data_IF_883331541079
#
_entry.id   IF_883331541079
#
_cell.length_a   1.000
_cell.length_b   1.000
_cell.length_c   1.000
_cell.angle_alpha   90.00
_cell.angle_beta   90.00
_cell.angle_gamma   90.00
#
_symmetry.space_group_name_H-M   'P 1'
#
loop_
_entity.id
_entity.type
_entity.pdbx_description
1 polymer ?
#
# COMPACT_ATOMS: atom_id res chain seq x y z
N UNK A 1 -27.35 -31.92 40.39
CA UNK A 1 -25.92 -31.83 39.61
C UNK A 1 -26.29 -31.44 38.68
N UNK A 2 -25.91 -30.09 39.16
CA UNK A 2 -24.62 -29.75 38.89
C UNK A 2 -23.97 -29.76 36.90
N UNK A 3 -23.54 -29.06 36.28
CA UNK A 3 -23.07 -27.58 36.47
C UNK A 3 -23.25 -26.44 35.51
N UNK A 4 -23.33 -25.51 35.97
CA UNK A 4 -23.29 -23.74 35.00
C UNK A 4 -21.68 -23.66 35.20
N UNK A 5 -21.01 -23.39 33.84
CA UNK A 5 -19.86 -22.89 33.15
C UNK A 5 -20.17 -21.50 33.12
N UNK A 6 -19.66 -20.59 33.66
CA UNK A 6 -19.98 -19.46 33.68
C UNK A 6 -18.32 -18.78 33.40
N UNK A 7 -17.97 -17.95 32.67
CA UNK A 7 -16.55 -17.93 31.70
C UNK A 7 -16.98 -16.29 32.32
N UNK A 8 -15.82 -16.18 32.77
CA UNK A 8 -15.12 -15.16 33.56
C UNK A 8 -14.16 -13.93 32.44
N UNK A 9 -14.70 -12.84 32.45
CA UNK A 9 -13.90 -11.94 31.80
C UNK A 9 -13.02 -11.13 32.46
N UNK A 10 -11.64 -11.46 32.73
CA UNK A 10 -10.37 -10.90 33.29
C UNK A 10 -10.48 -9.49 32.19
N UNK A 11 -10.29 -8.43 32.52
CA UNK A 11 -9.72 -7.25 32.37
C UNK A 11 -8.88 -6.64 33.11
N UNK A 12 -7.79 -6.72 33.14
CA UNK A 12 -6.69 -6.27 33.62
C UNK A 12 -6.42 -4.95 33.45
N UNK A 13 -6.57 -4.05 34.42
CA UNK A 13 -6.04 -2.61 34.69
C UNK A 13 -4.93 -2.40 34.06
N UNK A 14 -4.32 -1.26 33.28
CA UNK A 14 -2.92 -0.95 33.27
C UNK A 14 -2.91 0.46 34.03
N UNK A 15 -2.16 0.22 34.94
CA UNK A 15 -1.61 1.30 36.18
C UNK A 15 -0.88 2.27 35.10
N UNK A 16 -0.74 3.46 35.36
CA UNK A 16 -0.04 4.70 34.37
C UNK A 16 0.69 5.02 36.03
N UNK A 17 1.70 4.68 36.41
CA UNK A 17 2.32 5.41 37.25
C UNK A 17 4.25 5.59 36.61
N UNK A 18 4.54 6.92 36.31
CA UNK A 18 5.90 7.61 36.82
C UNK A 18 7.50 6.92 36.53
N UNK A 19 8.09 7.91 35.79
CA UNK A 19 9.25 8.15 36.36
C UNK A 19 10.77 8.78 35.39
N UNK A 20 10.50 9.73 34.78
CA UNK A 20 11.18 11.26 35.56
C UNK A 20 13.04 10.45 34.81
N UNK A 21 13.61 11.60 34.54
CA UNK A 21 14.80 12.69 33.81
C UNK A 21 15.48 11.83 32.96
N UNK A 22 15.43 12.92 31.68
CA UNK A 22 16.26 13.34 31.04
C UNK A 22 17.42 12.60 30.60
N UNK A 23 18.20 13.51 29.36
CA UNK A 23 18.38 14.62 28.93
C UNK A 23 18.36 15.17 27.49
N UNK A 24 18.20 16.22 27.78
CA UNK A 24 18.52 17.21 25.64
C UNK A 24 20.01 16.60 25.27
N UNK A 25 20.03 15.65 24.11
CA UNK A 25 20.70 15.79 23.29
C UNK A 25 21.71 16.79 22.72
N UNK A 26 22.91 17.34 23.40
CA UNK A 26 23.12 18.57 22.87
C UNK A 26 24.13 17.59 21.50
N UNK A 27 23.67 17.81 20.10
CA UNK A 27 24.30 17.93 19.74
C UNK A 27 26.28 18.17 19.59
N UNK A 28 27.20 17.67 19.63
CA UNK A 28 28.50 18.11 19.48
C UNK A 28 28.69 18.30 18.35
N UNK A 29 28.87 19.82 18.45
CA UNK A 29 29.23 21.04 17.09
C UNK A 29 30.11 20.89 17.30
N UNK A 30 31.48 19.80 15.99
CA UNK A 30 32.61 19.75 15.88
C UNK A 30 32.78 21.32 15.42
N UNK A 31 33.50 21.78 16.04
CA UNK A 31 33.90 22.95 15.91
C UNK A 31 35.44 22.80 15.76
N UNK A 32 35.54 22.99 14.25
CA UNK A 32 37.17 22.25 13.96
C UNK A 32 38.28 23.49 14.19
N UNK A 33 38.54 23.76 15.41
CA UNK A 33 39.78 24.11 15.70
C UNK A 33 40.82 24.67 14.57
N UNK A 34 40.37 26.07 13.71
CA UNK A 34 41.34 26.54 12.71
C UNK A 34 42.96 26.00 13.26
N UNK A 35 43.88 25.89 12.77
CA UNK A 35 45.02 26.10 12.74
C UNK A 35 45.60 27.46 13.29
N UNK A 36 46.35 27.44 14.32
CA UNK A 36 47.13 29.12 14.71
C UNK A 36 47.57 29.21 13.56
N UNK A 37 47.39 30.71 13.28
CA UNK A 37 47.94 31.95 12.56
C UNK A 37 48.16 33.24 13.29
N UNK A 38 49.44 32.96 13.77
CA UNK A 38 49.99 34.36 14.12
C UNK A 38 49.64 35.60 13.57
N UNK A 39 49.05 36.24 14.62
CA UNK A 39 48.70 37.94 13.99
C UNK A 39 49.83 38.18 12.61
N UNK A 40 49.04 39.06 11.48
CA UNK A 40 50.44 39.68 10.71
C UNK A 40 51.02 40.92 11.93
N UNK A 41 52.33 40.20 11.58
CA UNK A 41 53.52 41.73 12.79
C UNK A 41 53.21 42.96 12.24
N UNK A 42 52.78 44.03 13.38
CA UNK A 42 52.19 45.38 12.99
C UNK A 42 54.18 46.12 12.68
N UNK A 43 53.35 45.97 11.25
CA UNK A 43 54.96 47.14 10.42
C UNK A 43 54.54 48.59 11.33
N UNK A 44 55.44 48.63 12.24
CA UNK A 44 55.72 50.38 12.64
C UNK A 44 56.50 50.92 11.77
N UNK A 45 56.22 51.89 11.14
CA UNK A 45 56.99 52.75 9.95
C UNK A 45 58.32 53.16 10.23
N UNK A 46 59.23 53.24 9.72
CA UNK A 46 60.97 53.92 9.96
C UNK A 46 61.27 53.97 11.33
N UNK A 47 62.33 53.59 11.09
CA UNK A 47 63.59 53.30 11.85
C UNK A 47 64.91 52.45 11.35
N UNK A 48 65.65 52.86 10.83
CA UNK A 48 66.83 52.61 9.74
C UNK A 48 67.08 50.97 9.62
N UNK A 49 67.30 50.18 8.93
CA UNK A 49 67.88 49.15 8.95
C UNK A 49 69.42 49.04 8.76
N UNK A 50 70.05 49.35 10.04
CA UNK A 50 71.46 49.73 10.57
C UNK A 50 72.41 48.54 9.82
N UNK A 51 72.88 48.36 8.70
CA UNK A 51 74.21 47.14 8.47
C UNK A 51 75.18 47.76 9.64
N UNK A 52 75.43 47.90 11.13
CA UNK A 52 76.27 48.36 11.82
C UNK A 52 76.64 47.19 13.33
N UNK A 53 77.17 46.53 13.55
CA UNK A 53 77.51 45.79 14.74
C UNK A 53 77.73 46.85 15.83
N UNK A 54 76.71 46.43 17.45
CA UNK A 54 76.99 47.69 18.81
C UNK A 54 78.56 47.71 18.66
N UNK A 55 79.77 47.08 18.31
CA UNK A 55 81.17 47.20 19.26
C UNK A 55 81.99 47.80 18.39
N UNK A 56 82.28 48.43 16.94
CA UNK A 56 83.05 48.51 16.55
C UNK A 56 82.99 49.53 15.47
N UNK A 57 83.13 50.87 16.23
CA UNK A 57 83.13 51.79 15.03
C UNK A 57 84.71 52.26 14.96
N UNK A 58 84.90 51.81 13.57
CA UNK A 58 86.40 53.03 13.27
C UNK A 58 86.45 54.15 13.03
N UNK A 59 86.93 55.21 13.67
CA UNK A 59 87.00 56.31 13.31
C UNK A 59 88.38 56.63 12.81
N UNK A 60 88.08 56.73 11.52
CA UNK A 60 89.50 56.84 10.43
C UNK A 60 89.81 58.45 11.09
N UNK A 61 90.79 59.15 11.64
CA UNK A 61 91.18 60.44 11.55
C UNK A 61 92.32 60.43 10.50
N UNK A 62 92.35 61.27 9.60
CA UNK A 62 93.16 61.30 8.57
C UNK A 62 94.22 62.53 9.63
N UNK A 63 95.33 61.96 9.62
CA UNK A 63 96.26 62.80 10.32
C UNK A 63 97.08 63.91 9.66
N UNK A 64 96.32 65.57 10.28
CA UNK A 64 96.31 66.51 9.73
C UNK A 64 98.17 66.54 10.37
N UNK A 65 98.99 66.35 9.60
CA UNK A 65 101.05 66.54 9.60
C UNK A 65 101.17 67.79 8.39
N UNK A 66 101.09 69.14 9.19
CA UNK A 66 101.65 69.77 8.38
C UNK A 66 103.09 70.57 10.06
N UNK A 67 103.82 69.55 9.78
CA UNK A 67 104.98 70.37 10.22
C UNK A 67 106.42 69.67 10.17
N UNK A 68 107.10 70.17 9.55
CA UNK A 68 108.73 69.51 9.62
C UNK A 68 109.11 68.69 7.91
N UNK A 69 109.39 69.54 7.30
CA UNK A 69 110.70 69.48 6.75
C UNK A 69 111.40 68.32 6.95
N UNK A 70 111.43 67.17 6.48
CA UNK A 70 112.44 65.78 6.35
C UNK A 70 113.09 66.74 5.02
N UNK A 71 113.99 66.98 4.98
CA UNK A 71 115.24 67.11 3.90
C UNK A 71 115.71 65.42 3.92
N UNK A 72 115.28 64.72 2.87
CA UNK A 72 116.11 63.08 3.13
C UNK A 72 117.40 63.76 2.12
N UNK A 73 118.76 62.78 3.03
CA UNK A 73 119.77 63.71 2.45
C UNK A 73 119.91 62.68 1.74
N UNK A 74 120.20 62.96 0.16
CA UNK A 74 120.66 61.93 -0.81
C UNK A 74 122.12 61.17 -0.38
N UNK A 75 122.83 60.57 0.50
CA UNK A 75 124.12 60.86 0.56
C UNK A 75 124.10 59.16 1.76
N UNK A 76 123.78 58.41 1.03
CA UNK A 76 124.54 57.12 1.60
C UNK A 76 124.17 56.01 0.71
N UNK A 77 124.27 55.01 -0.73
CA UNK A 77 124.20 53.99 -0.74
C UNK A 77 125.10 53.74 -2.09
N UNK A 78 126.52 53.63 -1.55
CA UNK A 78 127.12 53.49 -2.36
C UNK A 78 126.77 51.48 -2.92
N UNK A 79 126.59 51.09 -3.79
CA UNK A 79 126.74 50.10 -4.86
C UNK A 79 128.04 48.98 -3.88
N UNK A 80 127.50 47.80 -2.88
CA UNK A 80 128.39 47.36 -2.66
C UNK A 80 127.84 46.26 -3.42
N UNK A 81 129.35 45.14 -4.09
CA UNK A 81 128.36 43.55 -4.99
C UNK A 81 128.02 43.31 -4.34
N UNK A 82 128.21 42.87 -2.44
CA UNK A 82 127.48 42.00 -2.46
C UNK A 82 125.90 42.11 -1.73
N UNK A 83 125.19 43.36 -2.53
CA UNK A 83 123.68 43.61 -2.34
C UNK A 83 123.16 42.74 -3.34
N UNK A 84 123.50 42.88 -4.46
CA UNK A 84 123.31 41.83 -5.71
C UNK A 84 123.08 40.45 -5.50
N UNK A 85 123.92 39.96 -4.86
CA UNK A 85 123.51 38.33 -4.64
C UNK A 85 122.49 38.20 -3.45
N UNK A 86 122.30 39.36 -2.17
CA UNK A 86 121.47 39.25 -1.51
C UNK A 86 119.88 39.91 -2.37
N UNK A 87 120.11 40.56 -3.25
CA UNK A 87 118.84 40.98 -3.97
C UNK A 87 118.30 39.06 -4.72
N UNK A 88 119.00 39.00 -5.17
CA UNK A 88 119.01 37.26 -6.04
C UNK A 88 118.83 36.34 -4.61
N UNK A 89 118.70 36.61 -3.42
CA UNK A 89 118.55 35.49 -3.11
C UNK A 89 117.33 35.75 -2.13
N UNK A 90 116.87 36.98 -2.22
CA UNK A 90 115.37 37.70 -1.64
C UNK A 90 114.48 37.76 -2.64
N UNK A 91 114.73 37.38 -3.72
CA UNK A 91 114.06 37.51 -5.39
C UNK A 91 113.64 35.94 -5.24
N UNK A 92 114.63 34.71 -5.42
CA UNK A 92 114.05 33.36 -4.90
C UNK A 92 113.09 32.89 -3.83
N UNK A 93 113.57 34.11 -2.36
CA UNK A 93 112.55 33.86 -1.55
C UNK A 93 111.39 34.28 -1.80
N UNK A 94 111.17 34.79 -2.47
CA UNK A 94 109.98 36.01 -2.72
C UNK A 94 109.07 34.72 -3.70
N UNK A 95 109.50 34.34 -4.96
CA UNK A 95 109.66 33.56 -5.94
C UNK A 95 108.83 32.12 -5.01
N UNK A 96 109.38 31.96 -4.07
CA UNK A 96 108.88 30.54 -3.35
C UNK A 96 108.02 30.82 -2.15
N UNK A 97 107.95 31.99 -1.79
CA UNK A 97 106.97 32.55 -0.76
C UNK A 97 105.73 32.48 -1.82
N UNK A 98 105.82 33.00 -2.80
CA UNK A 98 104.94 33.39 -3.85
C UNK A 98 103.92 32.58 -4.51
N UNK A 99 104.93 31.22 -4.78
CA UNK A 99 104.45 29.45 -5.16
C UNK A 99 104.06 29.00 -4.53
N UNK A 100 104.39 29.09 -2.68
CA UNK A 100 103.99 28.22 -2.14
C UNK A 100 102.24 28.81 -1.67
N UNK A 101 102.35 30.07 -1.07
CA UNK A 101 100.99 30.87 -1.16
C UNK A 101 99.86 30.76 -2.17
N UNK A 102 100.31 30.82 -3.49
CA UNK A 102 99.73 30.54 -4.47
C UNK A 102 99.12 29.36 -4.76
N UNK A 103 99.87 28.05 -4.24
CA UNK A 103 99.16 27.02 -4.15
C UNK A 103 98.38 26.46 -2.95
N UNK A 104 98.69 27.36 -1.91
CA UNK A 104 97.99 27.45 -1.18
C UNK A 104 96.51 27.59 -0.87
N UNK A 105 96.81 28.93 -2.15
CA UNK A 105 95.21 29.65 -2.36
C UNK A 105 94.76 28.76 -3.46
N UNK A 106 95.20 28.08 -4.42
CA UNK A 106 94.71 27.40 -5.40
C UNK A 106 94.02 25.81 -4.89
N UNK A 107 94.78 25.82 -3.59
CA UNK A 107 94.52 24.46 -3.04
C UNK A 107 93.16 25.10 -2.16
N UNK A 108 93.16 25.82 -1.42
CA UNK A 108 92.27 25.97 -0.16
C UNK A 108 91.00 26.77 -1.54
N UNK A 109 90.78 27.19 -2.37
CA UNK A 109 89.82 27.62 -3.73
C UNK A 109 89.69 26.46 -4.38
N UNK A 110 90.04 25.17 -4.35
CA UNK A 110 89.65 24.78 -5.11
C UNK A 110 89.14 23.41 -3.65
N UNK A 111 89.59 22.93 -2.27
CA UNK A 111 88.48 23.07 -1.68
C UNK A 111 87.16 23.37 -1.18
N UNK A 112 87.22 24.81 -1.30
CA UNK A 112 86.05 25.80 -1.06
C UNK A 112 84.81 25.87 -2.19
N UNK A 113 85.67 25.69 -3.39
CA UNK A 113 84.56 25.08 -4.54
C UNK A 113 83.80 23.77 -4.48
N UNK A 114 84.53 22.59 -4.02
CA UNK A 114 83.65 21.10 -3.97
C UNK A 114 82.98 21.39 -2.55
N UNK A 115 83.47 21.77 -1.36
CA UNK A 115 82.22 22.20 -0.19
C UNK A 115 81.18 23.07 -0.60
N UNK A 116 81.58 23.85 -1.86
CA UNK A 116 80.35 24.56 -2.37
C UNK A 116 79.26 24.19 -3.18
N UNK A 117 80.22 23.01 -3.98
CA UNK A 117 79.34 22.02 -5.10
C UNK A 117 78.42 21.08 -3.96
N UNK A 118 79.36 20.14 -2.73
CA UNK A 118 78.09 19.25 -2.21
C UNK A 118 77.18 20.09 -1.50
N UNK A 119 77.10 21.58 -0.71
CA UNK A 119 76.12 22.40 0.04
C UNK A 119 75.21 22.23 -1.25
N UNK A 120 75.72 22.64 -2.79
CA UNK A 120 74.59 22.68 -3.55
C UNK A 120 73.76 21.37 -4.19
N UNK A 121 74.82 20.27 -4.03
CA UNK A 121 74.23 19.21 -4.51
C UNK A 121 73.30 18.99 -3.28
N UNK A 122 73.69 19.02 -1.79
CA UNK A 122 72.66 18.67 -0.88
C UNK A 122 71.38 19.33 -0.94
N UNK A 123 71.46 20.75 -1.15
CA UNK A 123 70.28 21.64 -1.14
C UNK A 123 69.49 21.25 -2.57
N UNK A 124 69.83 20.98 -3.68
CA UNK A 124 68.97 20.24 -4.59
C UNK A 124 68.35 18.88 -4.64
N UNK A 125 68.84 17.75 -3.33
CA UNK A 125 68.06 16.72 -2.80
C UNK A 125 67.50 16.84 -1.66
N UNK A 126 67.26 18.00 -0.91
CA UNK A 126 66.49 18.49 -0.14
C UNK A 126 65.35 19.04 -0.90
N UNK A 127 65.46 19.89 -1.91
CA UNK A 127 64.51 20.36 -2.62
C UNK A 127 63.86 19.24 -3.27
N UNK A 128 64.64 18.18 -3.60
CA UNK A 128 63.59 16.87 -4.65
C UNK A 128 62.68 16.29 -3.19
N UNK A 129 63.28 16.06 -2.18
CA UNK A 129 62.49 15.25 -1.00
C UNK A 129 61.21 16.24 -1.19
N UNK A 130 61.33 17.51 -0.41
CA UNK A 130 60.30 18.51 -0.57
C UNK A 130 59.44 18.38 -1.55
N UNK A 131 59.71 18.50 -2.52
CA UNK A 131 58.59 18.03 -4.02
C UNK A 131 58.07 16.13 -4.07
N UNK A 132 59.21 15.71 -3.69
CA UNK A 132 58.53 14.35 -3.40
C UNK A 132 57.17 14.34 -2.42
N UNK A 133 58.11 15.17 -1.07
CA UNK A 133 56.79 14.92 0.16
C UNK A 133 55.72 15.82 -0.03
N UNK A 134 55.64 16.72 -1.06
CA UNK A 134 54.35 17.66 -1.26
C UNK A 134 53.83 17.09 -2.50
N UNK A 135 54.09 15.84 -3.48
CA UNK A 135 53.42 14.65 -4.32
C UNK A 135 52.86 14.09 -3.20
N UNK A 136 53.70 13.13 -2.55
CA UNK A 136 53.40 12.02 -1.60
C UNK A 136 51.67 12.78 -0.67
N UNK A 137 52.05 13.67 -0.46
CA UNK A 137 50.78 13.85 0.62
C UNK A 137 49.61 14.89 -0.28
N UNK A 138 50.29 15.32 -1.31
CA UNK A 138 48.71 15.95 -2.04
C UNK A 138 47.95 14.16 -2.64
N UNK A 139 48.59 12.88 -2.83
CA UNK A 139 48.34 11.71 -3.36
C UNK A 139 47.76 10.87 -2.12
N UNK A 140 48.14 11.64 -0.86
CA UNK A 140 47.19 11.14 0.00
C UNK A 140 46.05 11.59 0.42
N UNK A 141 46.11 12.90 0.37
CA UNK A 141 44.76 13.54 0.12
C UNK A 141 43.58 13.16 -0.64
N UNK A 142 44.28 13.13 -1.95
CA UNK A 142 43.17 12.23 -2.50
C UNK A 142 42.62 11.17 -2.91
N UNK A 143 43.63 9.83 -1.96
CA UNK A 143 43.56 8.47 -1.50
C UNK A 143 42.21 8.80 -0.15
N UNK A 144 42.18 9.61 0.53
CA UNK A 144 41.12 9.98 1.50
C UNK A 144 40.09 10.52 0.79
N UNK A 145 39.72 11.53 -0.04
CA UNK A 145 38.77 11.83 -0.49
C UNK A 145 38.10 10.69 -0.86
N UNK A 146 38.79 10.32 -2.06
CA UNK A 146 37.93 8.88 -2.72
C UNK A 146 37.14 7.65 -1.46
N UNK A 147 38.24 7.38 -0.38
CA UNK A 147 37.54 6.75 0.25
C UNK A 147 36.32 7.37 1.06
N UNK A 148 36.58 8.82 1.36
CA UNK A 148 35.36 9.13 2.18
C UNK A 148 33.65 9.12 1.10
N UNK A 149 33.96 8.93 -0.23
CA UNK A 149 32.67 9.05 -1.72
C UNK A 149 33.02 7.78 -1.41
N UNK A 150 33.45 6.52 -1.51
CA UNK A 150 33.04 5.25 -1.63
C UNK A 150 32.63 4.87 -0.68
N UNK A 151 32.45 5.55 0.54
CA UNK A 151 31.96 5.03 2.17
C UNK A 151 30.92 5.76 1.87
N UNK A 152 30.47 6.81 1.61
CA UNK A 152 29.59 7.63 0.93
C UNK A 152 28.42 6.73 0.28
N UNK A 153 29.01 5.99 -0.95
CA UNK A 153 28.74 5.38 -1.77
C UNK A 153 28.34 4.27 -1.25
N UNK A 154 28.35 3.67 -0.25
CA UNK A 154 28.36 2.66 0.27
C UNK A 154 27.10 2.43 1.44
N UNK A 155 27.20 3.48 1.89
CA UNK A 155 26.13 4.34 2.78
C UNK A 155 24.53 4.24 1.53
N UNK A 156 24.67 5.55 1.04
CA UNK A 156 23.51 5.27 -0.15
C UNK A 156 22.84 3.75 -0.86
N UNK A 157 23.68 2.91 -1.42
CA UNK A 157 23.46 1.75 -1.60
C UNK A 157 22.94 0.79 -0.72
N UNK A 158 23.52 0.71 0.64
CA UNK A 158 22.59 0.05 1.84
C UNK A 158 21.24 0.76 2.13
N UNK A 159 21.23 2.18 2.02
CA UNK A 159 19.67 2.80 2.17
C UNK A 159 18.72 2.42 1.07
N UNK A 160 18.83 2.34 0.09
CA UNK A 160 18.19 2.13 -1.17
C UNK A 160 17.88 0.66 -0.97
N UNK A 161 18.77 -0.60 -0.63
CA UNK A 161 18.23 -1.78 -0.57
C UNK A 161 17.17 -2.01 0.35
N UNK A 162 17.74 -1.02 1.72
CA UNK A 162 16.99 -0.94 2.74
C UNK A 162 15.12 -0.93 2.43
N UNK A 163 15.30 0.16 1.71
CA UNK A 163 14.12 0.39 0.95
C UNK A 163 13.44 -0.42 -0.02
N UNK A 164 14.11 -0.60 -0.80
CA UNK A 164 13.53 -1.82 -1.52
C UNK A 164 13.16 -3.02 -1.11
N UNK A 165 13.84 -3.46 0.10
CA UNK A 165 13.56 -4.47 1.12
C UNK A 165 12.10 -3.72 2.03
N UNK A 166 11.89 -3.34 2.30
CA UNK A 166 10.42 -2.19 2.71
C UNK A 166 9.52 -2.62 1.59
N UNK A 167 9.66 -1.92 0.30
CA UNK A 167 8.87 -2.15 -0.76
C UNK A 167 8.61 -3.65 -1.03
N UNK A 168 8.96 -4.50 -0.95
CA UNK A 168 9.04 -5.87 -0.93
C UNK A 168 8.35 -6.40 0.00
N UNK A 169 8.57 -6.31 1.09
CA UNK A 169 7.85 -6.52 2.58
C UNK A 169 6.26 -5.99 2.41
N UNK A 170 6.49 -5.03 2.06
CA UNK A 170 4.92 -4.35 1.43
C UNK A 170 3.46 -5.30 0.74
N UNK A 171 4.65 -5.17 -0.82
CA UNK A 171 3.64 -5.91 -1.97
C UNK A 171 3.31 -7.08 -1.11
N UNK A 172 4.44 -7.93 -0.72
CA UNK A 172 4.40 -9.18 -0.31
C UNK A 172 3.19 -8.86 0.38
N UNK A 173 2.54 -8.16 1.46
CA UNK A 173 1.68 -8.28 2.44
C UNK A 173 0.09 -7.75 1.57
N UNK A 174 0.46 -6.83 0.75
CA UNK A 174 -0.59 -6.42 -0.25
C UNK A 174 -0.84 -7.83 -1.19
N UNK A 175 -0.03 -8.65 -1.59
CA UNK A 175 -0.32 -9.97 -2.19
C UNK A 175 -1.74 -11.05 -1.29
N UNK A 176 -0.74 -11.09 -0.10
CA UNK A 176 -0.96 -11.80 0.39
C UNK A 176 -2.47 -11.37 1.05
N UNK A 177 -3.11 -10.12 1.35
CA UNK A 177 -4.37 -9.32 1.17
C UNK A 177 -5.56 -9.83 -0.01
N UNK A 178 -4.88 -9.52 -1.09
CA UNK A 178 -5.52 -10.07 -2.06
C UNK A 178 -5.98 -11.50 -2.08
N UNK A 179 -5.15 -12.55 -2.25
CA UNK A 179 -5.06 -13.99 -2.21
C UNK A 179 -5.98 -14.34 -1.13
N UNK A 180 -6.27 -13.79 -0.19
CA UNK A 180 -7.08 -13.91 1.12
C UNK A 180 -8.76 -13.23 0.54
N UNK A 181 -8.46 -12.37 0.25
CA UNK A 181 -9.57 -11.48 -0.51
C UNK A 181 -10.45 -12.32 -1.78
N UNK A 182 -9.63 -12.78 -2.56
CA UNK A 182 -10.12 -13.91 -3.97
C UNK A 182 -10.34 -14.92 -3.00
N UNK A 183 -9.94 -15.63 -2.38
CA UNK A 183 -10.23 -16.51 -1.55
C UNK A 183 -11.56 -17.08 -1.12
N UNK A 184 -11.81 -15.58 -0.11
CA UNK A 184 -12.89 -15.47 0.18
C UNK A 184 -14.41 -14.92 -0.65
N UNK A 185 -14.11 -14.25 -1.65
CA UNK A 185 -14.89 -13.93 -2.85
C UNK A 185 -15.52 -15.12 -3.28
N UNK A 186 -14.57 -16.13 -3.65
CA UNK A 186 -14.57 -17.71 -4.34
C UNK A 186 -15.61 -18.52 -3.83
N UNK A 187 -15.39 -18.35 -2.01
CA UNK A 187 -16.19 -19.36 -1.16
C UNK A 187 -17.69 -18.29 -1.39
N UNK A 188 -17.49 -17.09 -1.51
CA UNK A 188 -19.15 -16.41 -1.55
C UNK A 188 -20.13 -16.71 -2.90
N UNK A 189 -19.09 -17.25 -3.87
CA UNK A 189 -19.78 -16.68 -5.52
C UNK A 189 -20.10 -18.66 -5.34
N UNK A 190 -19.70 -19.10 -4.61
CA UNK A 190 -20.34 -20.91 -4.15
C UNK A 190 -20.89 -20.99 -3.40
N UNK A 191 -21.45 -19.69 -2.22
CA UNK A 191 -22.91 -19.97 -1.54
C UNK A 191 -24.04 -19.14 -2.37
N UNK A 192 -23.45 -18.54 -3.33
CA UNK A 192 -24.28 -17.53 -4.56
C UNK A 192 -24.81 -18.42 -5.14
N UNK A 193 -23.89 -19.48 -6.11
CA UNK A 193 -24.51 -21.04 -6.51
C UNK A 193 -25.59 -21.39 -6.28
N UNK A 194 -24.91 -22.08 -4.80
CA UNK A 194 -25.57 -23.28 -4.23
C UNK A 194 -27.29 -22.56 -3.87
N UNK A 195 -27.42 -21.12 -3.61
CA UNK A 195 -28.59 -20.87 -3.25
C UNK A 195 -29.77 -20.32 -4.77
N UNK A 196 -28.83 -20.13 -5.67
CA UNK A 196 -29.37 -20.51 -7.24
C UNK A 196 -29.89 -21.53 -7.63
N UNK A 197 -29.03 -22.59 -7.04
CA UNK A 197 -29.94 -23.74 -7.29
C UNK A 197 -30.91 -24.19 -6.40
N UNK A 198 -30.62 -23.94 -5.10
CA UNK A 198 -31.61 -24.61 -4.44
C UNK A 198 -33.44 -23.34 -4.89
N UNK A 199 -33.12 -22.20 -5.31
CA UNK A 199 -34.49 -21.66 -5.40
C UNK A 199 -34.80 -21.98 -7.10
N UNK A 200 -33.93 -22.50 -7.75
CA UNK A 200 -34.01 -23.43 -9.13
C UNK A 200 -34.98 -24.63 -8.73
N UNK A 201 -34.66 -25.50 -7.80
CA UNK A 201 -35.39 -26.70 -7.22
C UNK A 201 -36.91 -26.19 -6.92
N UNK A 202 -37.09 -24.87 -5.82
CA UNK A 202 -38.23 -24.43 -4.90
C UNK A 202 -39.03 -24.39 -6.28
N UNK A 203 -38.56 -23.39 -7.02
CA UNK A 203 -39.45 -22.65 -8.40
C UNK A 203 -40.14 -24.19 -8.78
N UNK A 204 -39.18 -25.31 -9.45
CA UNK A 204 -39.74 -25.98 -9.98
C UNK A 204 -40.95 -27.22 -8.94
N UNK A 205 -40.64 -27.06 -7.52
CA UNK A 205 -41.31 -28.03 -6.68
C UNK A 205 -42.85 -26.96 -6.58
N UNK A 206 -42.83 -25.68 -6.85
CA UNK A 206 -44.10 -25.02 -6.46
C UNK A 206 -44.49 -25.08 -8.25
N UNK A 207 -44.10 -24.87 -8.95
CA UNK A 207 -44.55 -25.03 -10.47
C UNK A 207 -45.12 -26.62 -10.62
N UNK A 208 -44.86 -27.77 -9.81
CA UNK A 208 -45.89 -28.82 -9.67
C UNK A 208 -46.45 -28.61 -8.78
N UNK A 209 -46.57 -27.84 -7.72
CA UNK A 209 -47.55 -27.81 -6.62
C UNK A 209 -48.85 -27.16 -7.32
N UNK A 210 -48.57 -26.09 -8.22
CA UNK A 210 -49.43 -25.11 -8.68
C UNK A 210 -50.28 -26.19 -10.04
N UNK A 211 -49.66 -26.90 -11.22
CA UNK A 211 -50.38 -27.63 -11.58
C UNK A 211 -51.03 -29.14 -10.84
N UNK A 212 -50.47 -29.66 -9.52
CA UNK A 212 -51.67 -30.20 -8.91
C UNK A 212 -52.96 -29.63 -8.48
N UNK A 213 -52.42 -28.61 -8.09
CA UNK A 213 -53.96 -27.82 -7.71
C UNK A 213 -54.56 -27.23 -8.70
N UNK A 214 -54.29 -26.97 -9.52
CA UNK A 214 -55.17 -26.40 -11.14
C UNK A 214 -55.91 -27.81 -11.68
N UNK A 215 -55.29 -29.33 -10.95
CA UNK A 215 -55.72 -30.14 -11.85
C UNK A 215 -57.17 -30.63 -10.71
N UNK A 216 -56.81 -30.14 -9.66
CA UNK A 216 -58.01 -30.56 -8.38
C UNK A 216 -58.99 -29.90 -8.83
N UNK A 217 -58.30 -28.21 -8.99
CA UNK A 217 -59.79 -27.48 -8.58
C UNK A 217 -60.82 -28.00 -10.04
N UNK A 218 -60.15 -28.23 -11.37
CA UNK A 218 -61.06 -28.91 -12.75
C UNK A 218 -61.54 -29.51 -12.35
N UNK A 219 -61.22 -30.69 -11.52
CA UNK A 219 -61.84 -31.75 -11.22
C UNK A 219 -63.50 -31.44 -10.11
N UNK A 220 -63.14 -30.62 -9.38
CA UNK A 220 -63.96 -30.34 -8.69
C UNK A 220 -64.94 -29.44 -9.49
N UNK A 221 -64.66 -28.64 -10.61
CA UNK A 221 -65.01 -28.10 -11.00
C UNK A 221 -66.27 -28.92 -11.66
N UNK A 222 -65.58 -29.97 -12.72
CA UNK A 222 -66.09 -31.31 -13.48
C UNK A 222 -67.31 -31.42 -12.66
N UNK A 223 -67.10 -32.43 -11.55
CA UNK A 223 -68.21 -32.63 -10.22
C UNK A 223 -69.02 -31.76 -9.90
N UNK A 224 -68.71 -30.17 -9.55
CA UNK A 224 -70.29 -29.57 -9.61
C UNK A 224 -70.93 -29.03 -10.79
N UNK A 225 -70.61 -29.31 -11.87
CA UNK A 225 -71.24 -29.55 -13.10
C UNK A 225 -72.32 -30.78 -13.43
N UNK A 226 -71.58 -32.12 -13.24
CA UNK A 226 -72.25 -33.28 -13.01
C UNK A 226 -73.72 -32.80 -11.87
N UNK A 227 -72.86 -32.50 -10.69
CA UNK A 227 -74.13 -32.47 -9.78
C UNK A 227 -75.13 -31.05 -10.14
N UNK A 228 -75.06 -30.08 -10.48
CA UNK A 228 -75.40 -29.28 -11.37
C UNK A 228 -76.68 -29.74 -12.11
N UNK A 229 -76.06 -30.36 -13.05
CA UNK A 229 -76.67 -31.35 -14.87
C UNK A 229 -78.37 -32.26 -13.90
N UNK A 230 -77.34 -33.03 -12.68
CA UNK A 230 -78.46 -34.17 -11.66
C UNK A 230 -79.46 -33.10 -11.09
N UNK A 231 -79.09 -32.43 -10.42
CA UNK A 231 -80.28 -31.68 -9.80
C UNK A 231 -81.54 -30.82 -10.64
N UNK A 232 -80.64 -30.57 -11.69
CA UNK A 232 -81.69 -29.82 -12.95
C UNK A 232 -82.68 -31.36 -13.34
N UNK A 233 -81.88 -32.55 -13.45
CA UNK A 233 -82.71 -33.35 -13.94
C UNK A 233 -83.77 -34.30 -13.04
N UNK A 234 -83.26 -33.98 -11.77
CA UNK A 234 -84.38 -34.28 -10.49
C UNK A 234 -85.59 -33.23 -9.95
N UNK A 235 -84.78 -31.91 -10.53
CA UNK A 235 -86.35 -31.06 -10.76
C UNK A 235 -87.35 -31.00 -11.85
N UNK A 236 -86.49 -31.60 -12.99
CA UNK A 236 -87.56 -31.76 -14.31
C UNK A 236 -88.64 -33.32 -14.22
N UNK A 237 -87.50 -34.12 -13.41
CA UNK A 237 -88.71 -35.14 -13.00
C UNK A 237 -89.50 -35.20 -12.17
N UNK A 238 -89.70 -34.56 -11.02
CA UNK A 238 -90.28 -33.91 -9.75
C UNK A 238 -91.85 -32.98 -10.45
N UNK A 239 -91.08 -32.42 -11.28
CA UNK A 239 -92.39 -31.60 -11.97
C UNK A 239 -93.02 -32.13 -12.94
N UNK A 240 -92.68 -33.51 -13.54
CA UNK A 240 -93.37 -34.35 -14.50
C UNK A 240 -93.96 -35.15 -13.44
N UNK A 241 -93.52 -35.69 -11.98
CA UNK A 241 -94.49 -36.50 -11.42
C UNK A 241 -95.63 -36.02 -10.94
N UNK A 242 -95.23 -34.42 -10.63
CA UNK A 242 -96.33 -33.74 -10.10
C UNK A 242 -97.28 -33.44 -11.05
N UNK A 243 -97.21 -33.07 -12.74
CA UNK A 243 -98.00 -33.04 -13.39
C UNK A 243 -98.97 -34.17 -13.80
N UNK A 244 -98.38 -35.48 -13.39
CA UNK A 244 -99.22 -36.96 -13.76
C UNK A 244 -100.61 -36.72 -12.72
N UNK A 245 -99.23 -36.70 -11.10
CA UNK A 245 -100.18 -36.97 -10.35
C UNK A 245 -101.54 -35.78 -10.27
N UNK A 246 -101.79 -34.67 -10.42
CA UNK A 246 -102.83 -33.97 -10.69
C UNK A 246 -103.50 -34.38 -11.98
N UNK A 247 -103.06 -34.75 -13.00
CA UNK A 247 -104.07 -35.81 -14.12
C UNK A 247 -104.31 -36.40 -13.82
N UNK A 248 -103.87 -37.90 -12.87
CA UNK A 248 -104.57 -38.76 -12.46
C UNK A 248 -105.64 -38.42 -11.56
N UNK A 249 -105.31 -37.41 -10.27
CA UNK A 249 -106.64 -37.20 -9.22
C UNK A 249 -107.90 -36.44 -10.46
N UNK A 250 -107.16 -35.51 -11.51
CA UNK A 250 -108.59 -35.33 -12.58
C UNK A 250 -109.31 -36.22 -13.44
N UNK A 251 -108.45 -37.54 -13.58
CA UNK A 251 -109.35 -38.80 -13.72
C UNK A 251 -110.21 -39.73 -12.53
N UNK A 252 -109.59 -39.43 -11.68
CA UNK A 252 -110.42 -40.10 -10.17
C UNK A 252 -111.67 -39.35 -10.18
N UNK A 253 -111.48 -37.78 -10.03
CA UNK A 253 -113.02 -37.21 -9.85
C UNK A 253 -113.57 -37.24 -11.35
N UNK A 254 -113.42 -37.63 -12.46
CA UNK A 254 -114.26 -37.67 -13.49
C UNK A 254 -114.43 -39.19 -13.11
N UNK A 255 -114.01 -40.32 -12.76
CA UNK A 255 -114.70 -41.60 -12.76
C UNK A 255 -115.72 -41.23 -11.71
N UNK A 256 -115.62 -40.57 -10.27
CA UNK A 256 -116.35 -40.77 -9.38
C UNK A 256 -117.83 -40.33 -10.24
N UNK A 257 -117.46 -38.76 -10.72
CA UNK A 257 -118.68 -38.32 -11.65
C UNK A 257 -119.92 -39.47 -12.39
N UNK A 258 -118.59 -39.77 -13.56
CA UNK A 258 -119.62 -41.67 -14.36
C UNK A 258 -119.89 -42.36 -13.24
N UNK A 259 -119.93 -42.54 -12.36
CA UNK A 259 -120.08 -43.66 -11.28
C UNK A 259 -121.46 -42.79 -10.36
N UNK A 260 -121.37 -42.09 -10.36
CA UNK A 260 -122.81 -41.14 -9.72
C UNK A 260 -124.02 -41.06 -11.05
N UNK A 261 -123.26 -40.72 -11.85
CA UNK A 261 -124.43 -40.60 -13.63
C UNK A 261 -124.91 -42.20 -13.67
N UNK A 262 -124.26 -43.84 -13.36
CA UNK A 262 -124.13 -44.59 -13.42
C UNK A 262 -125.26 -44.99 -12.28
N UNK A 263 -125.19 -44.56 -11.45
CA UNK A 263 -126.22 -44.98 -10.16
C UNK A 263 -127.50 -44.01 -10.49
N UNK A 264 -127.71 -42.94 -11.02
CA UNK A 264 -128.87 -42.16 -11.19
C UNK A 264 -129.61 -42.74 -12.76
N UNK A 265 -128.60 -43.10 -13.44
CA UNK A 265 -129.43 -43.94 -15.00
C UNK A 265 -129.94 -45.50 -13.79
N UNK A 266 -128.88 -45.87 -13.38
CA UNK A 266 -129.82 -47.25 -12.89
C UNK A 266 -131.10 -47.10 -11.74
N UNK A 267 -131.08 -45.94 -11.11
CA UNK A 267 -132.08 -45.91 -10.24
C UNK A 267 -133.56 -45.13 -11.11
N UNK A 268 -133.33 -44.55 -12.32
CA UNK A 268 -134.52 -44.28 -13.08
C UNK A 268 -134.64 -45.10 -13.97
N UNK A 269 -133.47 -46.31 -14.46
CA UNK A 269 -134.10 -47.32 -15.28
C UNK A 269 -135.24 -48.52 -14.18
N UNK A 270 -134.45 -48.75 -12.94
CA UNK A 270 -135.55 -49.06 -12.02
C UNK A 270 -137.03 -48.79 -11.94
N UNK A 271 -137.08 -47.30 -11.34
CA UNK A 271 -138.23 -46.35 -11.78
C UNK A 271 -139.43 -47.04 -12.46
N UNK A 272 -138.37 -46.60 -13.73
CA UNK A 272 -139.23 -46.98 -14.98
C UNK A 272 -140.02 -48.10 -15.40
N UNK A 273 -138.76 -49.09 -14.85
CA UNK A 273 -139.38 -50.63 -15.10
C UNK A 273 -140.28 -50.96 -13.50
N UNK A 274 -140.84 -50.31 -12.38
CA UNK A 274 -141.41 -50.44 -11.65
C UNK A 274 -143.21 -49.61 -12.19
N UNK A 275 -142.91 -48.82 -13.09
CA UNK A 275 -144.00 -48.08 -13.28
C UNK A 275 -144.42 -49.16 -14.71
N UNK A 276 -143.53 -49.28 -15.54
CA UNK A 276 -144.18 -50.53 -17.08
C UNK A 276 -144.88 -51.80 -16.18
N UNK A 277 -144.36 -52.15 -14.75
CA UNK A 277 -144.28 -53.46 -14.31
C UNK A 277 -145.95 -52.86 -13.84
N UNK A 278 -146.24 -52.06 -13.03
CA UNK A 278 -147.90 -51.35 -12.58
C UNK A 278 -148.95 -51.43 -13.92
N UNK A 279 -148.15 -50.54 -14.66
CA UNK A 279 -149.18 -50.54 -16.06
C UNK A 279 -149.35 -51.72 -16.80
N UNK A 280 -148.60 -52.59 -16.94
CA UNK A 280 -148.80 -54.33 -16.88
C UNK A 280 -149.64 -54.86 -16.65
N UNK A 281 -149.50 -54.92 -15.09
CA UNK A 281 -150.18 -55.16 -14.00
C UNK A 281 -152.36 -54.35 -14.28
N UNK A 282 -152.27 -53.01 -14.51
CA UNK A 282 -153.50 -52.73 -14.75
C UNK A 282 -154.02 -53.14 -15.90
N UNK A 283 -152.80 -53.67 -17.24
CA UNK A 283 -153.26 -53.89 -18.76
C UNK A 283 -153.93 -55.16 -18.02
N UNK A 284 -153.45 -56.10 -17.32
CA UNK A 284 -153.74 -57.61 -16.61
C UNK A 284 -154.93 -58.05 -16.40
N UNK A 285 -155.38 -56.48 -15.28
CA UNK A 285 -156.60 -55.90 -14.81
C UNK A 285 -157.80 -55.54 -15.58
N UNK A 286 -157.58 -54.92 -16.67
CA UNK A 286 -158.46 -54.18 -17.27
C UNK A 286 -158.67 -55.70 -18.35
N UNK A 287 -157.99 -56.59 -18.92
CA UNK A 287 -158.25 -57.51 -19.62
C UNK A 287 -159.11 -58.74 -18.94
N UNK A 288 -158.60 -58.92 -17.82
CA UNK A 288 -159.54 -59.59 -17.03
C UNK A 288 -161.29 -59.21 -16.56
N UNK A 289 -161.17 -58.16 -16.50
CA UNK A 289 -162.93 -57.42 -16.14
C UNK A 289 -163.55 -57.55 -18.13
N UNK A 290 -162.73 -57.04 -18.81
CA UNK A 290 -163.42 -57.27 -20.25
C UNK A 290 -163.58 -58.97 -20.69
N UNK A 291 -162.77 -59.98 -19.41
CA UNK A 291 -163.00 -61.71 -19.95
C UNK A 291 -164.34 -61.57 -19.25
N UNK A 292 -164.47 -60.92 -17.88
CA UNK A 292 -165.98 -61.14 -17.26
C UNK A 292 -167.02 -60.43 -17.75
N UNK A 293 -166.88 -59.44 -18.23
CA UNK A 293 -167.89 -58.73 -18.88
C UNK A 293 -168.53 -59.54 -20.42
N UNK A 294 -167.63 -60.55 -21.05
CA UNK A 294 -168.30 -61.41 -21.90
C UNK A 294 -169.21 -62.69 -21.58
#
# INVERSE_FOLDING_TARGET
MSMKVKNASSKTKKKVLTTTKGPAEKNPKFVKKAPFIPPPGKTSPSKSLAWESSSHRLEIVPPLSKNKSHTMVINDLSHSEDEIESKHQYDMRINRLLADVSFDEIKTGEQLNASRRLIEDQEEEIKAYKKDLNLTTHDFAKARRSLELLSKEVELSKNEADLLNEEKKALLKKLRQVENEGQEAALEALKWRDACKKLKKDQKNSSTDYYGISQQRNALLEKLAELEESNQSLRSLLKQAQRRMDDDQKNIDKCEILMRKLVEAEAKIQEQSAQLSEQDQQIDSLLSQIKADK
#
